data_IF_847456865501
#
_entry.id   IF_847456865501
#
_cell.length_a   1.000
_cell.length_b   1.000
_cell.length_c   1.000
_cell.angle_alpha   90.00
_cell.angle_beta   90.00
_cell.angle_gamma   90.00
#
_symmetry.space_group_name_H-M   'P 1'
#
loop_
_entity.id
_entity.type
_entity.pdbx_description
1 polymer ?
#
# COMPACT_ATOMS: atom_id res chain seq x y z
N UNK A 1 0.64 -9.99 11.92
CA UNK A 1 1.40 -8.88 11.55
C UNK A 1 0.38 -7.68 10.87
N UNK A 2 0.59 -6.55 11.19
CA UNK A 2 -0.97 -6.00 10.42
C UNK A 2 -0.88 -4.61 10.07
N UNK A 3 -0.55 -4.69 8.50
CA UNK A 3 0.30 -3.28 8.07
C UNK A 3 -0.83 -2.69 7.31
N UNK A 4 -0.79 -1.49 6.84
CA UNK A 4 -1.18 -0.49 6.05
C UNK A 4 -0.43 -0.73 4.35
N UNK A 5 -1.05 -1.09 3.24
CA UNK A 5 0.13 -1.16 2.22
C UNK A 5 -0.08 0.11 1.23
N UNK A 6 0.98 0.70 0.90
CA UNK A 6 1.26 1.72 0.25
C UNK A 6 1.28 0.91 -1.68
N UNK A 7 0.26 2.23 -1.65
CA UNK A 7 0.09 2.10 -3.28
C UNK A 7 1.43 1.46 -4.55
N UNK A 8 1.95 1.89 -4.47
CA UNK A 8 3.47 1.57 -5.14
C UNK A 8 4.14 0.19 -4.77
N UNK A 9 3.92 -0.31 -3.47
CA UNK A 9 3.89 -1.81 -3.34
C UNK A 9 3.03 -2.81 -3.95
N UNK A 10 2.14 -1.85 -4.08
CA UNK A 10 0.86 -3.05 -4.73
C UNK A 10 0.95 -2.76 -6.74
N UNK A 11 1.15 -1.67 -7.20
CA UNK A 11 1.82 -2.12 -8.24
C UNK A 11 3.09 -2.61 -8.72
N UNK A 12 4.17 -2.50 -8.08
CA UNK A 12 5.33 -3.33 -8.05
C UNK A 12 5.20 -4.95 -8.03
N UNK A 13 4.06 -5.46 -7.42
CA UNK A 13 3.88 -7.03 -7.55
C UNK A 13 2.94 -7.05 -8.87
N UNK A 14 2.50 -6.47 -9.28
CA UNK A 14 1.91 -6.22 -10.46
C UNK A 14 3.01 -5.99 -11.69
N UNK A 15 3.95 -5.61 -11.79
CA UNK A 15 4.58 -5.59 -12.70
C UNK A 15 6.44 -6.42 -12.95
N UNK A 16 6.58 -6.95 -11.57
CA UNK A 16 7.59 -7.91 -12.16
C UNK A 16 7.87 -8.44 -10.61
N UNK A 17 7.61 -7.73 -9.80
CA UNK A 17 8.43 -7.99 -8.11
C UNK A 17 7.43 -9.30 -7.82
N UNK A 18 8.38 -10.69 -8.05
CA UNK A 18 7.85 -11.61 -7.76
C UNK A 18 7.92 -12.18 -6.04
N UNK A 19 8.85 -11.56 -5.15
CA UNK A 19 8.75 -11.65 -3.99
C UNK A 19 7.52 -10.58 -3.39
N UNK A 20 7.27 -9.25 -3.68
CA UNK A 20 6.68 -8.26 -3.30
C UNK A 20 4.89 -9.08 -3.10
N UNK A 21 4.74 -10.08 -4.36
CA UNK A 21 3.88 -10.84 -4.38
C UNK A 21 3.43 -12.25 -3.76
N UNK A 22 4.54 -12.50 -3.36
CA UNK A 22 4.78 -13.67 -1.98
C UNK A 22 4.40 -13.06 -0.74
N UNK A 23 5.26 -12.04 -0.28
CA UNK A 23 4.35 -11.42 0.72
C UNK A 23 3.24 -11.19 1.15
N UNK A 24 2.54 -10.16 0.40
CA UNK A 24 1.06 -10.13 0.11
C UNK A 24 0.45 -11.51 0.45
N UNK A 25 0.86 -12.44 -0.41
CA UNK A 25 0.27 -13.78 -0.07
C UNK A 25 0.61 -14.77 1.07
N UNK A 26 1.25 -13.80 2.35
CA UNK A 26 1.62 -14.77 3.64
C UNK A 26 0.93 -14.33 4.62
N UNK A 27 0.34 -15.69 4.49
CA UNK A 27 -0.50 -15.56 5.87
C UNK A 27 -0.54 -14.83 7.10
N UNK A 28 0.81 -14.87 7.64
CA UNK A 28 1.07 -13.86 8.66
C UNK A 28 1.05 -12.43 8.77
N UNK A 29 0.81 -11.82 7.75
CA UNK A 29 0.69 -10.53 7.19
C UNK A 29 -1.01 -10.18 7.18
N UNK A 30 -1.42 -9.46 8.01
CA UNK A 30 -3.08 -9.11 7.26
C UNK A 30 -2.75 -7.54 6.67
N UNK A 31 -3.05 -7.25 5.43
CA UNK A 31 -2.99 -6.54 4.53
C UNK A 31 -4.28 -5.27 4.31
N UNK A 32 -3.87 -3.88 4.50
CA UNK A 32 -5.13 -2.92 4.62
C UNK A 32 -4.66 -1.87 4.10
N UNK A 33 -5.53 -1.46 2.60
CA UNK A 33 -5.32 -0.34 1.97
C UNK A 33 -6.42 0.50 1.80
N UNK A 34 -6.57 2.25 2.23
CA UNK A 34 -7.94 2.67 1.87
C UNK A 34 -8.11 2.53 0.62
N UNK A 35 -9.70 3.08 0.42
CA UNK A 35 -10.31 3.10 -0.61
C UNK A 35 -9.82 3.99 -2.09
N UNK A 36 -9.19 5.14 -1.05
CA UNK A 36 -8.13 5.87 -2.19
C UNK A 36 -7.33 5.37 -3.06
N UNK A 37 -6.67 4.21 -2.89
CA UNK A 37 -5.80 3.68 -3.33
C UNK A 37 -6.32 3.02 -5.02
N UNK A 38 -7.99 2.82 -5.38
CA UNK A 38 -8.42 3.06 -6.43
C UNK A 38 -7.90 4.13 -7.73
N UNK A 39 -8.12 5.74 -6.56
CA UNK A 39 -8.41 6.92 -7.90
C UNK A 39 -6.12 6.66 -8.25
N UNK A 40 -5.29 6.24 -7.48
CA UNK A 40 -4.27 5.83 -7.83
C UNK A 40 -4.15 5.15 -8.96
N UNK A 41 -4.88 3.79 -8.26
CA UNK A 41 -4.37 2.69 -9.88
C UNK A 41 -4.90 3.52 -11.27
N UNK A 42 -6.24 4.06 -10.95
CA UNK A 42 -6.90 4.61 -11.99
C UNK A 42 -5.99 5.62 -12.77
N UNK A 43 -5.36 6.33 -12.27
CA UNK A 43 -3.82 7.31 -12.41
C UNK A 43 -2.75 6.29 -12.93
N UNK A 44 -2.58 5.84 -12.50
CA UNK A 44 -0.94 4.72 -12.97
C UNK A 44 -1.48 3.29 -14.04
N UNK A 45 -2.86 2.83 -14.20
CA UNK A 45 -3.23 1.60 -14.94
C UNK A 45 -2.81 1.23 -16.77
N UNK A 46 -2.26 2.59 -16.73
CA UNK A 46 -1.76 2.39 -17.94
C UNK A 46 -0.08 2.31 -18.04
N UNK A 47 0.32 2.70 -17.09
CA UNK A 47 2.01 2.76 -16.71
C UNK A 47 2.52 1.34 -16.33
N UNK A 48 1.59 0.72 -15.23
CA UNK A 48 1.66 -0.56 -15.13
C UNK A 48 1.30 -1.49 -16.13
N UNK A 49 0.80 -1.25 -17.17
CA UNK A 49 0.38 -2.27 -18.01
C UNK A 49 1.54 -2.24 -19.29
N UNK A 50 1.98 -1.10 -19.25
CA UNK A 50 3.24 -0.57 -20.09
C UNK A 50 4.83 -1.23 -19.62
N UNK A 51 4.97 -1.07 -18.68
CA UNK A 51 6.19 -1.42 -17.58
C UNK A 51 5.92 -3.15 -17.80
N UNK A 52 4.49 -3.57 -17.02
CA UNK A 52 5.01 -4.90 -17.29
C UNK A 52 4.88 -6.06 -18.09
N UNK A 53 4.69 -5.38 -19.87
CA UNK A 53 4.65 -5.78 -20.93
C UNK A 53 3.14 -6.86 -20.90
N UNK A 54 2.92 -6.74 -19.84
CA UNK A 54 1.24 -7.77 -20.16
C UNK A 54 -0.10 -6.88 -21.19
N UNK A 55 -1.01 -7.80 -21.77
CA UNK A 55 -2.17 -7.54 -22.14
C UNK A 55 -2.96 -6.91 -20.89
N UNK A 56 -3.91 -5.88 -20.84
CA UNK A 56 -4.73 -5.51 -20.06
C UNK A 56 -5.68 -6.27 -18.92
N UNK A 57 -5.55 -7.52 -20.25
CA UNK A 57 -6.69 -7.90 -19.60
C UNK A 57 -6.16 -9.19 -18.50
N UNK A 58 -5.13 -9.19 -18.58
CA UNK A 58 -4.00 -10.10 -17.71
C UNK A 58 -3.40 -9.17 -16.29
N UNK A 59 -3.26 -7.92 -16.74
CA UNK A 59 -2.63 -7.05 -15.67
C UNK A 59 -4.04 -7.28 -14.93
N UNK A 60 -5.32 -6.61 -15.38
CA UNK A 60 -6.42 -6.64 -15.00
C UNK A 60 -7.27 -7.41 -13.90
N UNK A 61 -6.59 -9.22 -14.20
CA UNK A 61 -6.84 -10.10 -13.44
C UNK A 61 -5.72 -10.34 -12.01
N UNK A 62 -4.82 -10.09 -12.33
CA UNK A 62 -3.92 -9.62 -11.43
C UNK A 62 -4.46 -8.83 -10.43
N UNK A 63 -4.31 -7.69 -10.80
CA UNK A 63 -4.99 -6.82 -9.74
C UNK A 63 -5.77 -6.96 -8.57
N UNK A 64 -7.22 -8.12 -9.32
CA UNK A 64 -7.91 -8.75 -8.67
C UNK A 64 -7.35 -9.68 -8.33
N UNK A 65 -6.50 -11.00 -8.55
CA UNK A 65 -6.15 -11.49 -7.72
C UNK A 65 -5.36 -11.46 -6.22
N UNK A 66 -4.59 -10.42 -6.90
CA UNK A 66 -4.36 -9.69 -5.71
C UNK A 66 -4.27 -8.61 -4.36
N UNK A 67 -5.41 -7.98 -5.08
CA UNK A 67 -6.27 -7.06 -4.31
C UNK A 67 -7.30 -7.87 -3.36
N UNK A 68 -7.85 -9.02 -3.62
CA UNK A 68 -8.10 -10.58 -3.12
C UNK A 68 -7.64 -11.09 -1.17
N UNK A 69 -6.33 -9.81 -1.46
CA UNK A 69 -5.60 -10.71 0.09
C UNK A 69 -5.48 -9.49 0.83
N UNK A 70 -5.91 -8.04 0.83
CA UNK A 70 -5.86 -7.29 0.81
C UNK A 70 -7.48 -6.12 0.99
N UNK A 71 -7.27 -5.92 2.71
CA UNK A 71 -8.66 -5.22 3.04
C UNK A 71 -9.10 -3.98 2.53
N UNK A 72 -9.72 -3.79 1.73
CA UNK A 72 -10.15 -2.16 1.41
C UNK A 72 -10.91 -1.63 2.04
N UNK A 73 -10.38 -0.50 2.91
CA UNK A 73 -11.17 -0.07 3.38
C UNK A 73 -11.65 1.20 3.59
N UNK A 74 -13.15 1.56 3.29
CA UNK A 74 -13.49 2.88 3.14
C UNK A 74 -13.40 4.03 3.72
N UNK A 75 -13.45 5.27 2.96
CA UNK A 75 -13.10 6.67 3.77
C UNK A 75 -14.02 6.61 5.21
N UNK A 76 -15.09 6.40 5.41
CA UNK A 76 -15.95 6.18 6.78
C UNK A 76 -14.97 5.96 7.88
N UNK A 77 -14.48 4.84 7.55
CA UNK A 77 -13.66 4.18 8.83
C UNK A 77 -12.18 4.94 9.56
N UNK A 78 -11.80 6.24 8.25
CA UNK A 78 -10.71 6.60 8.67
C UNK A 78 -10.92 8.06 8.73
N UNK A 79 -12.04 8.88 8.32
CA UNK A 79 -12.10 10.02 8.16
C UNK A 79 -11.94 10.97 9.44
N UNK A 80 -12.05 10.55 10.85
CA UNK A 80 -11.31 10.96 11.66
C UNK A 80 -10.14 11.79 11.91
N UNK A 81 -9.48 10.75 11.61
CA UNK A 81 -7.76 10.92 11.59
C UNK A 81 -7.18 11.31 10.03
N UNK A 82 -7.97 11.92 8.64
CA UNK A 82 -7.67 12.60 7.79
C UNK A 82 -7.44 14.40 8.12
N UNK A 83 -7.74 14.94 8.78
CA UNK A 83 -7.26 16.15 9.42
C UNK A 83 -5.84 15.80 10.10
N UNK A 84 -5.60 15.37 10.71
CA UNK A 84 -4.31 15.10 11.80
C UNK A 84 -3.19 14.56 10.91
N UNK A 85 -3.64 13.78 10.02
CA UNK A 85 -2.71 12.98 8.72
C UNK A 85 -2.59 13.96 7.99
N UNK A 86 -2.82 14.72 7.55
CA UNK A 86 -2.74 15.74 6.40
C UNK A 86 -1.83 16.77 7.31
N UNK A 87 -2.03 17.60 8.29
CA UNK A 87 -0.80 17.88 9.11
C UNK A 87 0.40 18.08 8.99
N UNK A 88 0.07 16.21 8.95
CA UNK A 88 1.82 15.78 8.91
C UNK A 88 2.41 15.55 7.42
N UNK A 89 1.61 15.19 6.71
CA UNK A 89 1.69 14.68 5.21
C UNK A 89 1.83 15.83 4.58
N UNK A 90 1.31 16.96 4.38
CA UNK A 90 1.31 18.26 3.83
C UNK A 90 2.12 18.94 3.35
N UNK A 91 3.57 18.89 4.10
CA UNK A 91 4.81 19.23 3.66
C UNK A 91 5.28 18.00 3.07
N UNK A 92 5.23 16.81 2.98
CA UNK A 92 6.29 15.62 2.73
C UNK A 92 5.52 14.86 1.55
N UNK A 93 4.14 14.83 1.56
CA UNK A 93 3.78 14.40 0.40
C UNK A 93 2.00 14.51 0.56
N UNK A 94 1.63 14.88 -0.12
CA UNK A 94 -0.29 15.31 0.80
C UNK A 94 -1.13 13.51 -0.27
N UNK A 95 -0.49 13.48 -1.11
CA UNK A 95 -1.17 12.25 -1.87
C UNK A 95 -1.43 10.43 -0.93
N UNK A 96 -0.15 10.68 0.50
CA UNK A 96 0.10 9.38 0.92
C UNK A 96 -0.91 10.06 2.71
N UNK A 97 -1.45 10.50 2.49
CA UNK A 97 -2.46 11.46 3.47
C UNK A 97 -3.77 10.34 4.21
N UNK A 98 -4.56 9.68 3.00
CA UNK A 98 -5.23 8.00 3.24
C UNK A 98 -4.73 7.27 3.91
N UNK A 99 -3.09 6.84 3.27
CA UNK A 99 -2.29 6.14 3.73
C UNK A 99 -2.34 5.89 5.55
N UNK A 100 -1.88 6.99 5.92
CA UNK A 100 -1.71 7.44 6.83
C UNK A 100 -2.75 7.68 8.01
N UNK A 101 -3.90 8.06 7.66
CA UNK A 101 -5.34 8.12 8.42
C UNK A 101 -5.43 7.05 8.71
N UNK A 102 -5.53 5.98 7.65
CA UNK A 102 -5.75 4.37 7.75
C UNK A 102 -5.12 3.76 8.53
N UNK A 103 -3.62 3.83 8.87
CA UNK A 103 -3.01 3.34 9.94
C UNK A 103 -3.03 3.78 11.35
N UNK A 104 -3.28 5.34 11.18
CA UNK A 104 -4.10 5.68 12.74
C UNK A 104 -4.92 5.01 13.17
N UNK A 105 -6.21 5.48 12.01
CA UNK A 105 -7.34 4.61 12.49
C UNK A 105 -7.56 2.96 12.87
N UNK A 106 -6.69 2.10 12.38
CA UNK A 106 -6.88 0.68 12.50
C UNK A 106 -5.71 0.38 13.63
N UNK A 107 -4.85 1.42 14.14
CA UNK A 107 -3.58 1.07 14.94
C UNK A 107 -2.28 -0.23 14.59
N UNK A 108 -2.76 0.11 13.16
CA UNK A 108 -1.57 -1.62 12.40
C UNK A 108 -0.04 -1.37 13.34
N UNK A 109 0.55 -2.10 12.91
CA UNK A 109 1.51 -2.36 13.65
C UNK A 109 2.45 -1.27 12.75
N UNK A 110 2.32 -1.18 11.04
CA UNK A 110 3.53 -0.06 10.45
C UNK A 110 2.72 0.03 8.87
N UNK A 111 3.39 0.80 8.22
CA UNK A 111 2.78 0.79 6.71
C UNK A 111 3.53 0.15 5.91
N UNK A 112 3.25 -0.36 5.18
CA UNK A 112 4.65 -1.30 4.33
C UNK A 112 4.64 -0.10 3.10
N UNK A 113 5.88 0.35 3.18
CA UNK A 113 6.22 0.97 1.86
C UNK A 113 7.31 1.08 1.41
N UNK A 114 8.00 1.47 0.46
CA UNK A 114 9.60 1.59 -0.08
C UNK A 114 9.88 2.64 -0.56
N UNK A 115 9.11 4.17 -0.68
CA UNK A 115 9.23 5.53 -0.40
C UNK A 115 9.79 6.39 0.92
N UNK A 116 10.44 6.66 0.78
CA UNK A 116 11.94 7.59 1.77
C UNK A 116 10.82 8.31 2.13
N UNK A 117 9.53 9.30 1.50
CA UNK A 117 8.94 10.14 1.94
C UNK A 117 8.22 9.65 3.26
N UNK A 118 7.14 8.75 3.03
CA UNK A 118 6.46 7.96 4.28
C UNK A 118 7.28 7.65 5.26
N UNK A 119 8.36 7.41 5.45
CA UNK A 119 9.14 7.28 6.42
C UNK A 119 10.09 8.90 7.20
N UNK A 120 9.65 9.57 6.47
CA UNK A 120 9.71 10.85 7.25
C UNK A 120 8.85 11.11 8.63
N UNK A 121 7.44 11.15 8.30
CA UNK A 121 6.95 10.89 9.32
C UNK A 121 7.53 10.27 10.28
N UNK A 122 6.82 10.31 11.50
CA UNK A 122 7.01 8.86 12.82
C UNK A 122 6.18 8.95 13.80
N UNK A 123 4.82 8.91 13.33
CA UNK A 123 3.36 8.87 13.79
C UNK A 123 3.24 7.38 14.09
N UNK A 124 3.44 6.93 12.58
CA UNK A 124 3.65 5.07 12.68
C UNK A 124 4.77 4.79 11.95
N UNK A 125 5.04 3.41 12.54
CA UNK A 125 6.27 2.88 12.08
C UNK A 125 6.11 2.38 10.77
N UNK A 126 7.35 2.38 9.34
CA UNK A 126 7.15 1.96 8.06
C UNK A 126 8.16 0.90 8.00
N UNK A 127 7.88 0.32 7.55
CA UNK A 127 8.74 -0.82 6.76
C UNK A 127 8.69 -1.07 5.39
N UNK A 128 9.99 -1.56 4.91
CA UNK A 128 10.19 -1.55 3.63
C UNK A 128 9.93 -3.17 3.41
N UNK A 129 10.11 -3.62 1.84
CA UNK A 129 10.03 -4.74 1.50
C UNK A 129 11.21 -5.36 2.43
N UNK A 130 12.57 -4.84 1.81
CA UNK A 130 13.50 -5.46 2.60
C UNK A 130 13.72 -5.71 3.55
N UNK A 131 12.93 -5.03 4.93
CA UNK A 131 13.13 -5.19 5.84
C UNK A 131 11.81 -6.61 6.59
N UNK A 132 10.86 -6.36 5.73
CA UNK A 132 9.62 -7.69 5.89
C UNK A 132 10.30 -8.73 5.31
N UNK A 133 11.42 -8.81 3.89
CA UNK A 133 11.63 -10.05 4.14
C UNK A 133 12.50 -10.48 4.94
N UNK A 134 13.56 -9.76 5.37
CA UNK A 134 14.34 -10.16 6.60
C UNK A 134 13.94 -10.45 7.96
N UNK A 135 12.83 -9.74 8.49
CA UNK A 135 12.06 -10.23 9.41
C UNK A 135 11.56 -11.55 9.84
N UNK A 136 11.08 -11.66 8.44
CA UNK A 136 10.20 -13.35 8.40
C UNK A 136 10.77 -14.54 7.62
N UNK A 137 12.32 -13.77 7.26
CA UNK A 137 12.87 -14.46 6.61
C UNK A 137 12.93 -15.68 5.59
N UNK A 138 12.30 -14.73 4.74
CA UNK A 138 11.76 -15.35 3.01
C UNK A 138 12.42 -15.36 2.08
#
# INVERSE_FOLDING_TARGET
MRLVVDANVIFSSIIKDSITRRLILFEDLRLFTPEYFYIELEKHIDLIQEKSKLDRNIVELLIDVIMSNIDVVPLDEYIQFVPEAYKIMKDIDEYDTAFLALAMSLKVDGIWSNDPDLSKQNKIKTYTTRELIKKFNI
#
